data_IF_034319313811
#
_entry.id   IF_034319313811
#
_cell.length_a   1.000
_cell.length_b   1.000
_cell.length_c   1.000
_cell.angle_alpha   90.00
_cell.angle_beta   90.00
_cell.angle_gamma   90.00
#
_symmetry.space_group_name_H-M   'P 1'
#
loop_
_entity.id
_entity.type
_entity.pdbx_description
1 polymer ?
#
# COMPACT_ATOMS: atom_id res chain seq x y z
N UNK A 1 -3.61 -29.01 -4.89
CA UNK A 1 -2.85 -28.60 -4.72
C UNK A 1 -2.77 -27.10 -4.55
N UNK A 2 -1.94 -26.91 -4.33
CA UNK A 2 -1.96 -25.80 -3.71
C UNK A 2 -2.08 -24.68 -4.50
N UNK A 3 -2.89 -24.65 -5.55
CA UNK A 3 -3.25 -23.83 -6.67
C UNK A 3 -3.52 -22.27 -5.86
N UNK A 4 -4.80 -22.71 -5.48
CA UNK A 4 -5.29 -21.50 -4.64
C UNK A 4 -4.20 -21.41 -3.73
N UNK A 5 -3.18 -21.57 -2.93
CA UNK A 5 -2.92 -20.82 -1.89
C UNK A 5 -1.65 -19.70 -3.03
N UNK A 6 -1.32 -20.53 -4.30
CA UNK A 6 -0.66 -19.63 -4.54
C UNK A 6 -1.00 -18.47 -5.49
N UNK A 7 -2.03 -18.08 -5.08
CA UNK A 7 -2.73 -16.82 -5.46
C UNK A 7 -1.87 -15.79 -5.41
N UNK A 8 -1.05 -15.32 -5.96
CA UNK A 8 -0.35 -13.79 -6.19
C UNK A 8 -0.69 -12.82 -5.80
N UNK A 9 -0.29 -12.25 -4.69
CA UNK A 9 -0.82 -10.59 -4.05
C UNK A 9 -0.04 -9.98 -4.98
N UNK A 10 -1.10 -8.75 -5.03
CA UNK A 10 -0.89 -7.58 -5.98
C UNK A 10 -0.25 -6.04 -5.32
N UNK A 11 0.91 -5.73 -5.71
CA UNK A 11 1.39 -4.48 -4.65
C UNK A 11 1.42 -3.52 -5.86
N UNK A 12 0.79 -2.31 -5.55
CA UNK A 12 1.79 -1.16 -6.54
C UNK A 12 2.52 -0.75 -5.62
N UNK A 13 3.94 -0.60 -6.13
CA UNK A 13 5.15 0.17 -5.42
C UNK A 13 4.87 1.31 -6.37
N UNK A 14 4.99 2.64 -6.07
CA UNK A 14 5.59 3.83 -6.07
C UNK A 14 6.69 4.35 -5.53
N UNK A 15 7.36 4.67 -6.24
CA UNK A 15 8.96 4.85 -6.00
C UNK A 15 9.61 6.29 -7.23
N UNK A 16 10.05 6.79 -7.38
CA UNK A 16 10.39 7.42 -8.15
C UNK A 16 12.16 7.20 -9.00
N UNK A 17 12.69 6.36 -7.55
CA UNK A 17 14.16 5.93 -7.82
C UNK A 17 13.92 4.79 -8.37
N UNK A 18 14.29 4.53 -9.64
CA UNK A 18 14.58 3.36 -10.43
C UNK A 18 15.08 2.25 -9.89
N UNK A 19 16.45 2.69 -9.90
CA UNK A 19 17.07 1.58 -8.98
C UNK A 19 16.84 0.82 -7.61
N UNK A 20 16.06 1.47 -6.97
CA UNK A 20 15.54 1.09 -5.64
C UNK A 20 14.06 0.33 -6.16
N UNK A 21 13.09 1.00 -7.06
CA UNK A 21 12.29 0.77 -7.21
C UNK A 21 12.65 -1.39 -8.41
N UNK A 22 13.81 -0.92 -8.72
CA UNK A 22 13.91 -2.30 -9.41
C UNK A 22 14.26 -3.75 -8.23
N UNK A 23 15.68 -3.20 -7.49
CA UNK A 23 15.70 -4.00 -6.14
C UNK A 23 13.88 -4.40 -5.43
N UNK A 24 13.68 -3.12 -5.18
CA UNK A 24 12.39 -3.58 -4.63
C UNK A 24 11.62 -5.07 -4.79
N UNK A 25 11.02 -4.37 -6.42
CA UNK A 25 10.10 -4.96 -6.91
C UNK A 25 10.27 -6.19 -7.54
N UNK A 26 12.01 -6.63 -7.78
CA UNK A 26 12.69 -8.25 -7.66
C UNK A 26 12.24 -8.67 -6.50
N UNK A 27 12.63 -8.63 -5.66
CA UNK A 27 12.37 -9.25 -4.81
C UNK A 27 10.90 -9.38 -4.42
N UNK A 28 9.62 -8.48 -4.60
CA UNK A 28 8.92 -8.84 -3.86
C UNK A 28 8.26 -10.01 -5.31
N UNK A 29 8.48 -10.08 -6.27
CA UNK A 29 8.09 -10.61 -7.53
C UNK A 29 8.62 -12.24 -6.80
N UNK A 30 9.88 -12.29 -6.88
CA UNK A 30 10.69 -13.33 -6.04
C UNK A 30 9.68 -13.81 -4.91
N UNK A 31 9.24 -13.40 -4.34
CA UNK A 31 8.36 -13.52 -3.44
C UNK A 31 7.18 -13.70 -3.13
N UNK A 32 6.69 -14.00 -4.59
CA UNK A 32 5.13 -14.26 -4.98
C UNK A 32 4.11 -13.22 -5.11
N UNK A 33 4.75 -11.94 -5.40
CA UNK A 33 3.65 -10.91 -5.37
C UNK A 33 3.74 -10.30 -7.10
N UNK A 34 2.78 -10.01 -7.54
CA UNK A 34 2.55 -9.42 -8.61
C UNK A 34 3.01 -7.48 -8.72
N UNK A 35 3.60 -7.39 -9.06
CA UNK A 35 3.95 -5.75 -8.69
C UNK A 35 3.93 -4.61 -10.29
N UNK A 36 3.43 -3.78 -9.95
CA UNK A 36 2.97 -2.73 -10.65
C UNK A 36 3.40 -1.47 -10.50
N UNK A 37 4.28 -1.06 -11.27
CA UNK A 37 5.81 0.65 -10.65
C UNK A 37 4.51 2.01 -11.21
N UNK A 38 4.61 2.41 -10.47
CA UNK A 38 4.45 3.89 -10.82
C UNK A 38 5.55 4.80 -10.56
N UNK A 39 6.01 5.99 -11.02
CA UNK A 39 7.13 6.47 -10.98
C UNK A 39 6.82 8.00 -10.49
N UNK A 40 5.82 8.09 -10.22
CA UNK A 40 5.57 9.76 -10.16
C UNK A 40 3.96 10.07 -9.26
N UNK A 41 3.52 10.84 -8.17
CA UNK A 41 2.42 10.79 -7.90
C UNK A 41 0.73 10.43 -8.45
N UNK A 42 1.10 11.25 -9.11
CA UNK A 42 -0.17 11.24 -10.79
C UNK A 42 -0.43 9.81 -11.07
N UNK A 43 0.55 8.90 -11.67
CA UNK A 43 0.65 7.82 -12.02
C UNK A 43 -0.20 6.76 -10.95
N UNK A 44 0.92 7.24 -9.82
CA UNK A 44 0.13 6.56 -8.78
C UNK A 44 -1.40 6.89 -8.43
N UNK A 45 -1.88 7.67 -8.49
CA UNK A 45 -3.33 7.93 -8.07
C UNK A 45 -3.95 7.42 -9.41
N UNK A 46 -4.14 7.60 -10.93
CA UNK A 46 -4.45 6.58 -11.63
C UNK A 46 -4.68 5.40 -11.28
N UNK A 47 -3.30 4.77 -10.87
CA UNK A 47 -3.09 3.29 -11.06
C UNK A 47 -4.26 2.67 -9.72
N UNK A 48 -3.95 3.32 -8.65
CA UNK A 48 -4.44 3.06 -7.44
C UNK A 48 -5.67 2.96 -7.66
N UNK A 49 -6.84 4.03 -8.24
CA UNK A 49 -7.97 3.73 -8.06
C UNK A 49 -8.62 3.08 -9.23
N UNK A 50 -8.00 2.84 -10.32
CA UNK A 50 -8.55 2.13 -11.73
C UNK A 50 -8.14 0.47 -11.24
N UNK A 51 -7.12 0.19 -10.69
CA UNK A 51 -7.08 -1.42 -10.42
C UNK A 51 -7.08 -1.59 -9.21
N UNK A 52 -7.38 -2.99 -8.46
CA UNK A 52 -7.47 -3.47 -7.41
C UNK A 52 -6.36 -4.06 -6.90
N UNK A 53 -5.04 -2.99 -5.93
CA UNK A 53 -4.13 -3.95 -5.12
C UNK A 53 -4.57 -4.52 -3.81
N UNK A 54 -3.63 -5.42 -3.12
CA UNK A 54 -3.57 -5.86 -2.27
C UNK A 54 -3.17 -4.88 -1.02
N UNK A 55 -1.85 -3.93 -1.42
CA UNK A 55 -1.47 -3.14 -1.09
C UNK A 55 -0.46 -2.12 -1.53
N UNK A 56 -0.16 -0.91 -1.40
CA UNK A 56 0.43 0.06 -1.77
C UNK A 56 1.76 0.79 -1.49
N UNK A 57 2.90 0.25 -1.78
CA UNK A 57 4.01 0.51 -1.08
C UNK A 57 4.48 2.20 -1.64
N UNK A 58 4.23 2.95 -0.91
CA UNK A 58 4.37 4.45 -1.39
C UNK A 58 5.43 5.80 -0.65
N UNK A 59 6.23 6.23 -1.66
CA UNK A 59 7.59 6.95 -1.32
C UNK A 59 6.82 8.28 -1.30
N UNK A 60 7.22 8.61 -0.08
CA UNK A 60 6.86 10.53 0.33
C UNK A 60 7.09 11.20 -0.17
N UNK A 61 8.76 11.17 -0.68
CA UNK A 61 9.17 11.78 -1.59
C UNK A 61 9.19 11.75 -2.81
N UNK A 62 7.95 11.85 -3.95
CA UNK A 62 8.04 12.15 -5.49
C UNK A 62 8.18 13.01 -5.80
N UNK A 63 8.26 13.31 -7.17
CA UNK A 63 7.92 14.53 -8.29
C UNK A 63 6.77 14.79 -8.31
N UNK A 64 6.43 16.09 -8.49
CA UNK A 64 5.01 16.57 -8.49
C UNK A 64 4.14 16.27 -7.30
N UNK A 65 3.27 15.53 -7.60
CA UNK A 65 2.58 15.26 -5.91
C UNK A 65 3.01 14.19 -5.24
N UNK A 66 3.58 14.92 -3.85
CA UNK A 66 3.81 13.99 -2.99
C UNK A 66 3.49 12.69 -2.10
N UNK A 67 4.16 12.07 -2.02
CA UNK A 67 3.27 10.67 -1.14
C UNK A 67 1.95 10.81 -0.09
N UNK A 68 2.47 12.19 0.53
CA UNK A 68 1.26 12.48 1.40
C UNK A 68 -0.16 12.63 0.90
N UNK A 69 0.14 13.66 -0.01
CA UNK A 69 -0.95 13.91 -1.27
C UNK A 69 -1.40 12.89 -1.49
N UNK A 70 -0.91 11.94 -2.46
CA UNK A 70 -1.55 10.73 -3.22
C UNK A 70 -2.01 9.80 -1.99
N UNK A 71 -2.02 9.47 -0.75
CA UNK A 71 -2.66 8.88 0.23
C UNK A 71 -3.74 9.39 0.68
N UNK A 72 -3.69 10.59 1.38
CA UNK A 72 -5.19 11.31 1.38
C UNK A 72 -5.87 11.62 0.32
N UNK A 73 -5.32 11.41 -0.96
CA UNK A 73 -6.74 11.77 -2.14
C UNK A 73 -7.05 10.17 -2.74
N UNK A 74 -6.11 9.22 -2.14
CA UNK A 74 -6.78 7.66 -2.71
C UNK A 74 -7.85 7.99 -1.32
N UNK A 75 -7.37 8.26 0.24
CA UNK A 75 -8.67 8.09 1.15
C UNK A 75 -9.94 8.94 1.05
N UNK A 76 -9.61 10.03 0.84
CA UNK A 76 -10.68 10.89 0.86
C UNK A 76 -11.41 11.49 -0.58
N UNK A 77 -10.26 11.31 -1.41
CA UNK A 77 -11.45 11.85 -3.11
C UNK A 77 -11.92 10.39 -3.71
N UNK A 78 -11.10 9.16 -3.22
CA UNK A 78 -11.66 8.08 -4.34
C UNK A 78 -12.05 6.63 -2.89
N UNK A 79 -11.96 7.04 -1.99
CA UNK A 79 -12.33 6.08 -0.85
C UNK A 79 -11.58 4.93 -1.55
N UNK A 80 -10.17 4.84 -1.32
CA UNK A 80 -9.60 3.59 -1.52
C UNK A 80 -9.39 3.15 -0.45
N UNK A 81 -9.67 1.61 0.08
CA UNK A 81 -9.02 1.25 1.30
C UNK A 81 -7.97 0.44 1.22
N UNK A 82 -7.52 -0.46 0.24
CA UNK A 82 -6.24 -0.54 0.48
C UNK A 82 -4.93 -0.71 1.18
N UNK A 83 -4.49 -1.01 1.90
CA UNK A 83 -3.47 -1.09 2.16
C UNK A 83 -2.32 -0.03 1.74
N UNK A 84 -2.08 0.77 2.80
CA UNK A 84 -1.09 1.56 2.31
C UNK A 84 0.49 1.93 3.35
N UNK A 85 1.52 1.32 2.86
CA UNK A 85 2.71 1.72 3.63
C UNK A 85 3.68 2.79 3.32
N UNK A 86 4.25 3.42 3.55
CA UNK A 86 4.35 4.59 3.50
C UNK A 86 6.31 4.48 3.44
N UNK A 87 7.00 4.99 2.80
CA UNK A 87 8.78 4.74 2.72
C UNK A 87 8.87 6.54 3.08
N UNK A 88 9.93 6.44 4.19
CA UNK A 88 10.11 7.63 4.42
C UNK A 88 11.79 7.60 4.97
N UNK A 89 12.41 8.69 4.88
CA UNK A 89 13.60 8.80 5.28
C UNK A 89 14.06 9.37 6.30
N UNK A 90 15.29 8.47 7.49
CA UNK A 90 14.73 8.93 8.44
C UNK A 90 14.75 10.45 9.21
N UNK A 91 15.58 11.36 8.24
CA UNK A 91 15.52 12.50 8.76
C UNK A 91 13.99 13.33 8.63
N UNK A 92 12.94 12.82 8.24
CA UNK A 92 11.28 13.41 8.05
C UNK A 92 10.13 12.69 8.68
N UNK A 93 11.26 12.41 10.32
CA UNK A 93 10.02 11.71 11.00
C UNK A 93 8.69 12.63 11.07
N UNK A 94 9.07 14.43 10.76
CA UNK A 94 7.76 14.68 10.53
C UNK A 94 6.50 14.57 10.26
N UNK A 95 7.00 13.86 8.68
CA UNK A 95 6.04 13.65 7.62
C UNK A 95 5.68 12.03 8.06
N UNK A 96 6.15 11.28 9.26
CA UNK A 96 5.91 10.63 9.72
C UNK A 96 4.15 10.60 10.13
N UNK A 97 3.76 11.39 11.09
CA UNK A 97 3.21 11.95 11.97
C UNK A 97 1.83 11.83 10.37
N UNK A 98 2.07 13.40 9.77
CA UNK A 98 1.49 13.49 8.40
C UNK A 98 0.72 12.33 7.58
N UNK A 99 1.57 11.43 7.80
CA UNK A 99 1.20 10.03 7.19
C UNK A 99 0.35 9.78 7.82
N UNK A 100 0.26 9.01 8.89
CA UNK A 100 -0.79 8.94 9.45
C UNK A 100 -2.35 9.48 9.49
N UNK A 101 -2.14 10.57 9.47
CA UNK A 101 -3.17 11.91 9.14
C UNK A 101 -4.18 11.75 8.42
N UNK A 102 -3.20 11.05 6.85
CA UNK A 102 -3.52 11.08 5.59
C UNK A 102 -4.19 9.89 4.93
N UNK A 103 -3.76 8.89 6.11
CA UNK A 103 -4.78 7.69 6.18
C UNK A 103 -3.50 6.58 5.89
N UNK A 104 -2.52 6.48 6.58
CA UNK A 104 -1.32 5.28 5.56
C UNK A 104 -1.49 4.36 7.02
N UNK A 105 -0.96 3.24 6.63
CA UNK A 105 -1.66 2.10 8.10
C UNK A 105 -0.13 1.27 8.43
N UNK A 106 0.71 2.25 7.81
CA UNK A 106 2.20 1.42 8.62
C UNK A 106 3.53 2.13 7.89
N UNK A 107 4.68 2.54 8.05
CA UNK A 107 5.53 2.98 7.80
C UNK A 107 7.12 2.44 7.93
N UNK A 108 7.85 2.23 6.81
CA UNK A 108 8.94 1.78 6.92
C UNK A 108 10.19 2.76 6.38
N UNK A 109 11.50 2.77 7.73
CA UNK A 109 12.47 4.52 7.71
C UNK A 109 13.04 3.41 6.56
N UNK A 110 13.77 4.35 5.25
CA UNK A 110 15.25 3.94 4.49
C UNK A 110 16.13 4.29 5.12
N UNK A 111 17.34 3.46 4.98
CA UNK A 111 17.21 2.45 4.16
C UNK A 111 16.84 1.39 5.21
N UNK A 112 16.07 0.28 4.63
CA UNK A 112 15.59 -0.84 5.29
C UNK A 112 15.62 -2.14 4.63
N UNK A 113 15.50 -3.31 5.20
CA UNK A 113 15.98 -4.70 4.82
C UNK A 113 15.08 -5.19 4.02
N UNK A 114 14.89 -5.43 2.79
CA UNK A 114 13.68 -6.27 1.98
C UNK A 114 12.52 -7.17 3.18
N UNK A 115 13.87 -8.04 4.67
CA UNK A 115 12.50 -8.60 4.67
C UNK A 115 11.92 -8.10 6.04
N UNK A 116 11.60 -7.03 6.21
CA UNK A 116 11.16 -5.90 7.37
C UNK A 116 10.22 -5.66 6.02
N UNK A 117 10.36 -5.22 5.06
CA UNK A 117 9.23 -4.67 3.67
C UNK A 117 8.46 -5.90 4.03
N UNK A 118 8.72 -6.86 3.81
CA UNK A 118 7.93 -8.16 3.03
C UNK A 118 7.04 -8.60 4.61
N UNK A 119 7.52 -8.30 5.75
CA UNK A 119 7.00 -9.18 6.75
C UNK A 119 5.91 -7.81 7.45
N UNK A 120 6.13 -6.56 7.04
CA UNK A 120 4.95 -5.48 7.07
C UNK A 120 3.93 -5.59 6.46
N UNK A 121 4.10 -5.84 4.76
CA UNK A 121 3.21 -6.21 3.64
C UNK A 121 2.18 -7.12 4.08
N UNK A 122 2.78 -8.27 4.42
CA UNK A 122 2.14 -9.53 5.15
C UNK A 122 1.05 -8.94 5.76
N UNK A 123 1.66 -8.70 6.82
CA UNK A 123 1.02 -7.73 8.26
C UNK A 123 -0.13 -6.86 7.98
N UNK A 124 0.00 -6.23 7.11
CA UNK A 124 -0.88 -4.86 6.51
C UNK A 124 -2.26 -5.57 5.62
N UNK A 125 -1.87 -6.62 4.96
CA UNK A 125 -2.68 -7.18 3.77
C UNK A 125 -3.12 -8.22 4.95
N UNK A 126 -2.78 -8.62 6.14
CA UNK A 126 -3.72 -10.16 6.75
C UNK A 126 -4.63 -9.04 7.90
N UNK A 127 -4.18 -8.47 8.27
CA UNK A 127 -5.38 -7.10 8.83
C UNK A 127 -6.33 -6.87 8.06
N UNK A 128 -6.08 -6.45 6.72
CA UNK A 128 -6.91 -5.84 5.83
C UNK A 128 -8.08 -6.71 5.31
N UNK A 129 -7.38 -7.75 5.25
CA UNK A 129 -8.42 -9.31 5.16
C UNK A 129 -9.15 -9.48 6.29
N UNK A 130 -8.72 -9.55 7.58
CA UNK A 130 -9.45 -9.45 8.40
C UNK A 130 -10.69 -8.78 9.33
N UNK A 131 -9.91 -7.47 8.59
CA UNK A 131 -11.45 -6.67 8.70
C UNK A 131 -12.74 -7.17 7.64
N UNK A 132 -12.30 -7.03 6.74
CA UNK A 132 -12.96 -7.62 5.41
C UNK A 132 -13.78 -9.27 6.08
N UNK A 133 -13.31 -9.72 6.68
CA UNK A 133 -13.74 -11.04 7.00
C UNK A 133 -15.07 -10.25 8.21
N UNK A 134 -14.58 -9.70 9.02
CA UNK A 134 -15.16 -9.09 10.34
C UNK A 134 -16.81 -8.71 9.44
N UNK A 135 -16.15 -7.51 8.33
CA UNK A 135 -17.12 -6.70 7.84
C UNK A 135 -18.38 -7.60 6.76
N UNK A 136 -17.90 -8.80 6.52
CA UNK A 136 -18.71 -9.67 6.06
C UNK A 136 -19.66 -10.35 6.70
N UNK A 137 -18.95 -11.03 7.97
CA UNK A 137 -20.00 -11.61 9.07
C UNK A 137 -21.00 -10.87 9.68
N UNK A 138 -20.61 -9.32 10.27
CA UNK A 138 -21.42 -8.39 10.66
C UNK A 138 -22.16 -7.79 9.61
N UNK A 139 -21.64 -7.75 8.77
CA UNK A 139 -22.41 -6.81 7.09
C UNK A 139 -23.54 -6.41 6.84
N UNK A 140 -24.08 -8.20 7.17
CA UNK A 140 -25.70 -8.26 7.11
C UNK A 140 -26.22 -7.38 8.25
N UNK A 141 -25.50 -7.20 8.96
CA UNK A 141 -26.51 -6.53 10.23
C UNK A 141 -26.01 -5.36 9.71
N UNK A 142 -25.22 -4.42 9.84
CA UNK A 142 -24.65 -3.18 9.04
C UNK A 142 -25.13 -2.49 8.09
N UNK A 143 -25.33 -3.31 6.74
CA UNK A 143 -25.93 -3.10 6.03
C UNK A 143 -27.68 -3.05 5.81
N UNK A 144 -28.53 -3.69 7.09
CA UNK A 144 -29.66 -3.89 7.18
C UNK A 144 -29.60 -2.26 8.47
N UNK A 145 -28.77 -2.19 9.09
CA UNK A 145 -29.16 -1.14 10.00
C UNK A 145 -28.78 0.00 9.66
N UNK A 146 -28.10 0.29 8.24
CA UNK A 146 -27.53 1.65 7.24
C UNK A 146 -29.05 1.49 6.32
N UNK A 147 -29.84 0.75 6.46
CA UNK A 147 -30.78 0.93 5.03
C UNK A 147 -32.24 1.66 5.84
#
# INVERSE_FOLDING_TARGET
MSMAKNSSRSVLLVEDHQELAETVGSYLEATNYIVDYAGDGLTAMHLGVTNTYDAIVLDIMLPGVDGLTVCQRLRDDAAVTTPIIMLTARDQLDDKLKGFESGADDYLIKPFDMPELEARLDAVIRRSQHLEKQYEVSGLKLNLDTM
#
